data_IF_750459460325
#
_entry.id   IF_750459460325
#
_cell.length_a   1.000
_cell.length_b   1.000
_cell.length_c   1.000
_cell.angle_alpha   90.00
_cell.angle_beta   90.00
_cell.angle_gamma   90.00
#
_symmetry.space_group_name_H-M   'P 1'
#
loop_
_entity.id
_entity.type
_entity.pdbx_description
1 polymer ?
#
# COMPACT_ATOMS: atom_id res chain seq x y z
N UNK A 1 -5.44 7.96 -12.28
CA UNK A 1 -5.50 7.06 -11.07
C UNK A 1 -3.80 6.44 -11.28
N UNK A 2 -3.30 6.93 -9.91
CA UNK A 2 -1.40 6.48 -10.08
C UNK A 2 -1.44 4.49 -9.77
N UNK A 3 -2.03 4.29 -10.92
CA UNK A 3 -1.86 2.70 -10.59
C UNK A 3 -1.32 2.13 -12.04
N UNK A 4 -0.10 1.52 -12.38
CA UNK A 4 -0.05 1.06 -13.67
C UNK A 4 -0.10 -0.62 -13.67
N UNK A 5 -0.25 -1.57 -14.11
CA UNK A 5 -0.35 -2.78 -14.46
C UNK A 5 0.43 -3.24 -15.52
N UNK A 6 1.64 -3.87 -14.97
CA UNK A 6 2.41 -4.58 -15.89
C UNK A 6 1.70 -6.41 -16.03
N UNK A 7 1.24 -6.22 -17.48
CA UNK A 7 0.75 -7.98 -17.95
C UNK A 7 2.29 -8.64 -18.28
N UNK A 8 2.21 -9.98 -17.80
CA UNK A 8 2.92 -10.60 -18.25
C UNK A 8 4.90 -10.42 -17.64
N UNK A 9 4.44 -10.51 -16.29
CA UNK A 9 6.25 -9.42 -15.99
C UNK A 9 6.61 -11.13 -15.94
N UNK A 10 8.01 -10.93 -15.67
CA UNK A 10 8.66 -12.18 -15.49
C UNK A 10 8.57 -12.21 -13.86
N UNK A 11 8.41 -13.22 -13.77
CA UNK A 11 8.60 -13.75 -12.09
C UNK A 11 9.34 -14.89 -11.57
N UNK A 12 9.68 -15.62 -10.86
CA UNK A 12 10.25 -16.52 -10.03
C UNK A 12 9.27 -18.13 -9.77
N UNK A 13 10.30 -19.48 -10.04
CA UNK A 13 9.75 -20.36 -9.49
C UNK A 13 9.75 -20.52 -7.82
N UNK A 14 9.50 -19.20 -7.00
CA UNK A 14 9.20 -18.98 -5.92
C UNK A 14 7.69 -18.31 -5.69
N UNK A 15 6.85 -17.70 -6.62
CA UNK A 15 6.12 -17.16 -6.96
C UNK A 15 4.79 -18.58 -6.47
N UNK A 16 3.69 -18.13 -5.79
CA UNK A 16 2.94 -19.08 -5.30
C UNK A 16 1.60 -19.36 -6.36
N UNK A 17 1.74 -17.54 -7.16
CA UNK A 17 0.37 -17.40 -7.78
C UNK A 17 0.66 -18.14 -9.27
N UNK A 18 1.78 -18.34 -9.36
CA UNK A 18 2.24 -18.94 -10.68
C UNK A 18 1.44 -20.71 -10.65
N UNK A 19 0.40 -20.83 -11.26
CA UNK A 19 0.03 -22.16 -11.26
C UNK A 19 0.91 -23.77 -11.27
N UNK A 20 0.59 -24.36 -11.26
CA UNK A 20 1.60 -25.73 -10.64
C UNK A 20 2.20 -25.92 -12.33
N UNK A 21 0.77 -26.13 -13.16
CA UNK A 21 1.02 -26.86 -14.49
C UNK A 21 1.70 -25.59 -15.86
N UNK A 22 1.50 -24.21 -15.48
CA UNK A 22 2.21 -23.36 -15.60
C UNK A 22 3.73 -23.23 -15.69
N UNK A 23 4.04 -23.49 -14.27
CA UNK A 23 5.15 -23.37 -14.04
C UNK A 23 6.07 -24.58 -14.29
N UNK A 24 5.37 -25.91 -14.70
CA UNK A 24 5.53 -27.10 -15.06
C UNK A 24 6.31 -26.66 -16.47
N UNK A 25 5.25 -26.26 -17.75
CA UNK A 25 5.76 -25.95 -18.25
C UNK A 25 6.99 -24.31 -18.74
N UNK A 26 7.18 -24.08 -18.00
CA UNK A 26 8.51 -22.97 -17.99
C UNK A 26 7.64 -21.45 -18.05
N UNK A 27 6.46 -21.74 -17.83
CA UNK A 27 5.60 -19.75 -17.82
C UNK A 27 5.55 -19.87 -16.75
N UNK A 28 6.70 -18.61 -16.80
CA UNK A 28 6.99 -17.62 -15.05
C UNK A 28 7.07 -16.03 -15.47
N UNK A 29 5.69 -16.04 -15.55
CA UNK A 29 4.90 -14.67 -15.81
C UNK A 29 3.75 -14.78 -14.63
N UNK A 30 3.66 -13.15 -14.31
CA UNK A 30 2.70 -12.53 -13.55
C UNK A 30 1.79 -11.09 -14.17
N UNK A 31 1.18 -10.93 -13.61
CA UNK A 31 0.39 -9.46 -13.59
C UNK A 31 1.23 -8.89 -12.38
N UNK A 32 1.58 -7.72 -12.49
CA UNK A 32 2.11 -7.04 -11.49
C UNK A 32 1.87 -5.33 -11.13
N UNK A 33 1.00 -4.98 -10.29
CA UNK A 33 0.28 -3.92 -10.24
C UNK A 33 1.63 -2.61 -9.49
N UNK A 34 1.99 -1.07 -10.01
CA UNK A 34 2.74 -0.37 -8.95
C UNK A 34 1.64 0.56 -8.61
N UNK A 35 2.00 0.98 -7.59
CA UNK A 35 0.75 1.89 -7.05
C UNK A 35 1.88 3.28 -6.93
N UNK A 36 1.97 4.16 -7.31
CA UNK A 36 2.17 5.58 -6.51
C UNK A 36 1.45 5.87 -5.84
N UNK A 37 1.75 5.20 -4.17
CA UNK A 37 1.08 6.40 -2.84
C UNK A 37 1.76 7.19 -2.56
N UNK A 38 3.02 7.43 -3.31
CA UNK A 38 3.88 9.13 -2.73
C UNK A 38 2.89 10.27 -2.56
N UNK A 39 3.45 11.43 -1.89
CA UNK A 39 3.27 12.62 -2.58
C UNK A 39 4.33 13.05 -3.89
N UNK A 40 3.42 13.57 -4.93
CA UNK A 40 4.46 14.27 -5.88
C UNK A 40 5.19 15.01 -5.84
N UNK A 41 6.26 14.54 -6.35
CA UNK A 41 7.64 15.47 -5.42
C UNK A 41 7.70 17.14 -5.67
N UNK A 42 7.51 16.90 -7.40
CA UNK A 42 7.38 18.18 -8.11
C UNK A 42 6.70 19.40 -7.35
N UNK A 43 5.57 19.51 -6.42
CA UNK A 43 4.64 20.16 -5.95
C UNK A 43 4.24 19.62 -4.63
N UNK A 44 5.10 18.80 -3.69
CA UNK A 44 4.72 17.94 -2.53
C UNK A 44 4.83 19.53 -1.20
N UNK A 45 5.22 20.24 -1.88
CA UNK A 45 4.69 21.37 -0.25
C UNK A 45 3.36 22.11 -0.53
N UNK A 46 2.89 21.96 -1.97
CA UNK A 46 1.25 22.35 -2.42
C UNK A 46 0.56 20.92 -1.65
N UNK A 47 1.17 19.65 -1.90
CA UNK A 47 0.10 18.56 -1.21
C UNK A 47 -0.80 18.78 -0.02
N UNK A 48 -2.14 18.12 0.32
CA UNK A 48 -2.75 18.45 1.09
C UNK A 48 -2.45 18.29 2.74
N UNK A 49 -2.39 19.04 3.72
CA UNK A 49 -1.92 18.41 4.59
C UNK A 49 -2.42 17.16 5.61
N UNK A 50 -1.53 16.72 6.33
CA UNK A 50 -2.55 15.03 6.72
C UNK A 50 -3.82 15.63 7.56
N UNK A 51 -4.64 14.91 7.54
CA UNK A 51 -5.49 15.20 8.49
C UNK A 51 -5.27 14.91 10.10
N UNK A 52 -4.43 14.74 10.20
CA UNK A 52 -3.91 14.22 11.67
C UNK A 52 -4.43 15.86 12.83
N UNK A 53 -5.07 15.30 14.08
CA UNK A 53 -5.54 15.94 15.07
C UNK A 53 -3.81 16.63 15.81
N UNK A 54 -3.98 18.18 16.01
CA UNK A 54 -2.97 18.28 17.14
C UNK A 54 -2.44 17.44 18.39
N UNK A 55 -1.63 17.38 18.36
CA UNK A 55 -1.05 16.81 19.56
C UNK A 55 -1.68 16.74 20.68
N UNK A 56 -2.35 18.16 21.19
CA UNK A 56 -2.75 18.05 22.16
C UNK A 56 -4.26 17.81 22.33
N UNK A 57 -4.86 17.74 21.04
CA UNK A 57 -6.29 17.63 20.87
C UNK A 57 -6.22 15.42 20.83
N UNK A 58 -5.11 15.14 20.66
CA UNK A 58 -5.00 13.74 20.56
C UNK A 58 -4.90 13.44 22.03
N UNK A 59 -4.08 14.15 22.63
CA UNK A 59 -3.65 14.04 23.93
C UNK A 59 -5.02 14.43 25.15
N UNK A 60 -6.11 14.69 24.79
CA UNK A 60 -7.12 15.02 24.87
C UNK A 60 -8.36 14.39 24.93
N UNK A 61 -8.54 13.77 23.77
CA UNK A 61 -9.17 12.70 23.12
C UNK A 61 -9.18 11.28 23.77
N UNK A 62 -7.47 11.16 23.99
CA UNK A 62 -7.15 9.91 24.77
C UNK A 62 -7.30 10.14 26.48
N UNK A 63 -7.41 11.42 27.08
CA UNK A 63 -7.85 11.51 28.57
C UNK A 63 -9.03 11.35 28.59
N UNK A 64 -9.83 11.62 27.75
CA UNK A 64 -11.49 11.70 27.65
C UNK A 64 -11.84 10.36 27.54
N UNK A 65 -11.44 9.60 26.74
CA UNK A 65 -12.23 8.33 25.84
C UNK A 65 -11.38 7.15 26.11
N UNK A 66 -10.13 6.79 27.01
CA UNK A 66 -9.33 6.12 27.39
C UNK A 66 -10.09 4.96 27.71
N UNK A 67 -11.53 4.86 28.57
CA UNK A 67 -12.30 3.86 28.75
C UNK A 67 -12.48 2.62 27.74
N UNK A 68 -12.95 3.39 26.38
CA UNK A 68 -13.21 2.71 25.18
C UNK A 68 -12.21 2.02 24.83
N UNK A 69 -10.77 1.99 25.31
CA UNK A 69 -9.37 1.08 24.84
C UNK A 69 -9.13 0.20 25.70
N UNK A 70 -9.89 0.21 26.92
CA UNK A 70 -9.60 -0.84 28.33
C UNK A 70 -10.52 -1.94 27.68
N UNK A 71 -9.74 -3.14 26.78
CA UNK A 71 -10.20 -4.43 26.61
C UNK A 71 -9.48 -5.28 27.94
#
# INVERSE_FOLDING_TARGET
TSIDIIHNAWSTPLDPRIAPEDRAKGQMTNSRAIIDATRPYAWRDKFPKVNSPSAECARKAREKFSYLLGG
#
